data_IF_235369880245
#
_entry.id   IF_235369880245
#
_cell.length_a   1.000
_cell.length_b   1.000
_cell.length_c   1.000
_cell.angle_alpha   90.00
_cell.angle_beta   90.00
_cell.angle_gamma   90.00
#
_symmetry.space_group_name_H-M   'P 1'
#
loop_
_entity.id
_entity.type
_entity.pdbx_description
1 polymer ?
#
# COMPACT_ATOMS: atom_id res chain seq x y z
N UNK A 1 -90.52 -23.36 -54.92
CA UNK A 1 -89.92 -24.06 -53.75
C UNK A 1 -88.37 -24.84 -54.67
N UNK A 2 -86.99 -24.35 -53.69
CA UNK A 2 -86.30 -25.33 -54.58
C UNK A 2 -85.56 -24.71 -55.17
N UNK A 3 -84.52 -23.71 -54.51
CA UNK A 3 -83.26 -22.19 -55.77
C UNK A 3 -81.87 -22.52 -56.08
N UNK A 4 -81.69 -22.55 -56.79
CA UNK A 4 -80.09 -22.33 -57.37
C UNK A 4 -79.15 -21.93 -56.39
N UNK A 5 -78.67 -22.95 -56.48
CA UNK A 5 -77.24 -22.34 -55.44
C UNK A 5 -75.83 -22.88 -56.01
N UNK A 6 -74.97 -22.40 -56.98
CA UNK A 6 -73.56 -22.90 -57.49
C UNK A 6 -73.28 -21.78 -58.33
N UNK A 7 -72.94 -20.72 -58.03
CA UNK A 7 -72.07 -19.63 -59.05
C UNK A 7 -71.78 -18.45 -58.39
N UNK A 8 -70.24 -17.72 -57.82
CA UNK A 8 -70.27 -17.15 -57.82
C UNK A 8 -69.78 -17.14 -55.96
N UNK A 9 -68.41 -17.45 -56.16
CA UNK A 9 -67.29 -16.83 -54.87
C UNK A 9 -65.99 -17.33 -55.70
N UNK A 10 -65.43 -16.71 -56.14
CA UNK A 10 -63.95 -17.66 -56.73
C UNK A 10 -63.32 -15.77 -57.65
N UNK A 11 -63.18 -14.77 -56.61
CA UNK A 11 -63.02 -13.72 -57.31
C UNK A 11 -62.63 -12.65 -56.00
N UNK A 12 -61.60 -12.14 -55.32
CA UNK A 12 -61.49 -11.82 -53.89
C UNK A 12 -60.91 -12.11 -52.15
N UNK A 13 -59.63 -12.84 -53.22
CA UNK A 13 -59.19 -13.01 -51.25
C UNK A 13 -57.34 -13.05 -52.23
N UNK A 14 -56.98 -12.72 -53.28
CA UNK A 14 -55.55 -12.33 -53.36
C UNK A 14 -54.58 -11.02 -53.47
N UNK A 15 -55.22 -9.78 -52.48
CA UNK A 15 -54.90 -8.53 -52.85
C UNK A 15 -54.65 -7.68 -51.08
N UNK A 16 -54.47 -8.60 -50.25
CA UNK A 16 -53.65 -8.28 -49.00
C UNK A 16 -52.52 -9.16 -48.17
N UNK A 17 -51.78 -9.46 -49.39
CA UNK A 17 -50.31 -10.16 -49.01
C UNK A 17 -49.52 -9.00 -49.39
N UNK A 18 -49.35 -8.30 -50.45
CA UNK A 18 -48.49 -7.58 -51.28
C UNK A 18 -48.16 -5.98 -49.92
N UNK A 19 -48.80 -6.22 -48.83
CA UNK A 19 -48.39 -4.84 -48.09
C UNK A 19 -47.00 -4.96 -47.28
N UNK A 20 -46.08 -6.19 -47.02
CA UNK A 20 -45.14 -6.05 -46.66
C UNK A 20 -43.66 -6.17 -47.40
N UNK A 21 -43.93 -6.29 -49.06
CA UNK A 21 -42.81 -5.80 -49.84
C UNK A 21 -42.16 -4.07 -50.21
N UNK A 22 -42.90 -3.50 -49.17
CA UNK A 22 -42.60 -1.98 -50.04
C UNK A 22 -42.03 -1.22 -48.55
N UNK A 23 -41.88 -1.66 -47.56
CA UNK A 23 -40.68 -1.16 -46.42
C UNK A 23 -39.76 -2.16 -46.93
N UNK A 24 -38.70 -1.26 -47.29
CA UNK A 24 -36.89 -1.33 -47.76
C UNK A 24 -36.65 -1.29 -45.74
N UNK A 25 -36.45 -2.89 -45.18
CA UNK A 25 -36.04 -3.13 -44.11
C UNK A 25 -34.95 -2.31 -43.96
N UNK A 26 -34.78 -1.15 -43.19
CA UNK A 26 -33.28 -0.39 -42.44
C UNK A 26 -32.49 -1.12 -41.55
N UNK A 27 -31.22 -0.78 -42.50
CA UNK A 27 -30.28 -1.24 -41.62
C UNK A 27 -30.20 0.06 -40.36
N UNK A 28 -29.81 -0.93 -38.93
CA UNK A 28 -29.71 0.08 -37.73
C UNK A 28 -29.16 -0.44 -36.53
N UNK A 29 -28.75 0.28 -35.41
CA UNK A 29 -28.85 -0.67 -34.57
C UNK A 29 -29.71 -0.33 -33.18
N UNK A 30 -29.94 -2.12 -33.36
CA UNK A 30 -31.84 -2.05 -32.22
C UNK A 30 -31.05 -2.08 -31.16
N UNK A 31 -30.09 -2.01 -30.59
CA UNK A 31 -29.75 -2.08 -29.34
C UNK A 31 -27.89 -2.29 -29.19
N UNK A 32 -27.31 -1.70 -27.92
CA UNK A 32 -26.37 -2.23 -27.59
C UNK A 32 -26.12 -2.12 -26.35
N UNK A 33 -24.96 -3.05 -25.44
CA UNK A 33 -24.80 -2.76 -24.35
C UNK A 33 -23.48 -1.82 -24.05
N UNK A 34 -23.30 -1.35 -22.76
CA UNK A 34 -23.83 -1.52 -21.69
C UNK A 34 -24.98 -1.05 -22.08
N UNK A 35 -24.93 -0.29 -23.11
CA UNK A 35 -26.19 1.12 -22.64
C UNK A 35 -25.88 2.88 -22.45
N UNK A 36 -26.79 3.64 -22.84
CA UNK A 36 -26.14 5.34 -22.29
C UNK A 36 -25.98 5.07 -21.14
N UNK A 37 -25.60 5.96 -20.71
CA UNK A 37 -25.25 6.43 -18.98
C UNK A 37 -25.26 5.36 -18.26
N UNK A 38 -24.84 3.82 -18.47
CA UNK A 38 -24.58 2.78 -17.80
C UNK A 38 -23.60 3.16 -17.12
N UNK A 39 -23.79 3.17 -15.39
CA UNK A 39 -22.56 3.09 -14.40
C UNK A 39 -22.44 1.58 -14.05
N UNK A 40 -21.42 1.34 -14.17
CA UNK A 40 -20.86 0.01 -14.06
C UNK A 40 -20.22 0.00 -12.89
N UNK A 41 -20.07 -0.80 -11.45
CA UNK A 41 -19.07 -0.82 -10.62
C UNK A 41 -17.53 -1.64 -10.78
N UNK A 42 -17.57 -1.65 -12.41
CA UNK A 42 -16.35 -2.62 -12.54
C UNK A 42 -16.42 -4.01 -12.71
N UNK A 43 -17.72 -4.72 -12.76
CA UNK A 43 -17.98 -5.66 -13.09
C UNK A 43 -17.93 -5.87 -14.88
N UNK A 44 -17.97 -6.93 -14.72
CA UNK A 44 -17.40 -7.68 -16.42
C UNK A 44 -18.37 -6.95 -17.31
N UNK A 45 -17.87 -5.51 -17.67
CA UNK A 45 -18.14 -4.78 -18.89
C UNK A 45 -18.69 -5.01 -19.76
N UNK A 46 -19.79 -6.40 -20.40
CA UNK A 46 -20.02 -7.06 -21.52
C UNK A 46 -20.35 -5.50 -22.68
N UNK A 47 -19.42 -5.28 -24.00
CA UNK A 47 -19.79 -4.43 -24.66
C UNK A 47 -20.17 -5.07 -26.06
N UNK A 48 -21.29 -4.28 -26.42
CA UNK A 48 -21.89 -5.68 -28.00
C UNK A 48 -22.71 -4.33 -28.80
N UNK A 49 -23.30 -4.36 -29.52
CA UNK A 49 -24.19 -3.94 -30.43
C UNK A 49 -24.93 -4.72 -31.48
N UNK A 50 -25.97 -4.77 -31.13
CA UNK A 50 -26.97 -5.41 -32.37
C UNK A 50 -27.81 -4.69 -32.86
N UNK A 51 -27.63 -4.76 -34.23
CA UNK A 51 -28.20 -4.49 -35.66
C UNK A 51 -29.24 -5.06 -36.07
N UNK A 52 -30.27 -4.48 -36.56
CA UNK A 52 -31.85 -4.86 -36.89
C UNK A 52 -31.91 -5.79 -38.14
N UNK A 53 -30.88 -5.68 -38.96
CA UNK A 53 -31.00 -6.93 -39.74
C UNK A 53 -29.27 -7.18 -40.10
N UNK A 54 -29.50 -8.73 -40.84
CA UNK A 54 -27.64 -9.47 -41.06
C UNK A 54 -27.01 -8.24 -41.50
N UNK A 55 -25.56 -7.91 -40.79
CA UNK A 55 -24.90 -6.99 -41.10
C UNK A 55 -23.69 -8.02 -42.09
N UNK A 56 -23.33 -6.82 -43.25
CA UNK A 56 -22.19 -7.10 -43.52
C UNK A 56 -21.06 -6.69 -42.29
N UNK A 57 -20.30 -8.22 -42.28
CA UNK A 57 -19.48 -7.94 -40.90
C UNK A 57 -18.31 -7.35 -41.40
N UNK A 58 -17.64 -7.82 -42.41
CA UNK A 58 -16.35 -6.95 -42.78
C UNK A 58 -16.49 -5.20 -42.91
N UNK A 59 -17.42 -5.15 -43.58
CA UNK A 59 -18.03 -3.67 -43.63
C UNK A 59 -18.12 -2.42 -42.21
N UNK A 60 -19.28 -3.47 -41.48
CA UNK A 60 -19.16 -3.25 -40.13
C UNK A 60 -17.54 -3.32 -39.43
N UNK A 61 -17.13 -4.04 -38.90
CA UNK A 61 -15.80 -3.38 -38.08
C UNK A 61 -14.65 -3.00 -38.62
N UNK A 62 -15.03 -2.53 -40.52
CA UNK A 62 -13.69 -1.63 -40.94
C UNK A 62 -14.42 -0.26 -40.59
N UNK A 63 -15.77 -0.36 -40.04
CA UNK A 63 -16.23 1.17 -39.90
C UNK A 63 -16.48 1.05 -38.27
N UNK A 64 -16.13 0.39 -37.80
CA UNK A 64 -16.37 0.52 -36.27
C UNK A 64 -14.90 0.99 -35.45
N UNK A 65 -14.94 1.65 -34.61
CA UNK A 65 -13.83 2.03 -33.66
C UNK A 65 -14.41 2.56 -32.21
N UNK A 66 -13.39 2.24 -31.61
CA UNK A 66 -13.64 2.64 -29.87
C UNK A 66 -12.68 3.57 -29.43
N UNK A 67 -13.26 3.82 -28.67
CA UNK A 67 -12.03 5.08 -27.66
C UNK A 67 -12.09 5.51 -26.09
N UNK A 68 -11.79 5.47 -25.30
CA UNK A 68 -11.08 5.53 -24.56
C UNK A 68 -10.73 6.95 -23.92
N UNK A 69 -11.19 7.27 -23.06
CA UNK A 69 -11.02 8.76 -22.57
C UNK A 69 -10.47 10.05 -23.54
N UNK A 70 -10.72 9.73 -24.88
CA UNK A 70 -10.73 10.79 -26.11
C UNK A 70 -10.01 10.07 -26.88
N UNK A 71 -8.78 8.91 -26.59
CA UNK A 71 -7.91 8.57 -27.55
C UNK A 71 -8.28 6.87 -27.83
N UNK A 72 -8.13 6.55 -29.00
CA UNK A 72 -8.67 5.30 -30.09
C UNK A 72 -7.99 4.04 -29.52
N UNK A 73 -8.79 2.93 -29.34
CA UNK A 73 -8.23 2.20 -28.54
C UNK A 73 -8.57 1.15 -29.69
N UNK A 74 -7.56 -0.27 -29.46
CA UNK A 74 -7.70 -1.74 -29.87
C UNK A 74 -8.80 -2.51 -29.53
N UNK A 75 -9.14 -3.48 -30.29
CA UNK A 75 -10.28 -4.31 -29.28
C UNK A 75 -10.43 -5.30 -30.62
N UNK A 76 -10.81 -6.55 -30.09
CA UNK A 76 -11.05 -7.58 -30.64
C UNK A 76 -12.44 -7.88 -31.02
N UNK A 77 -13.42 -8.47 -32.30
CA UNK A 77 -14.73 -8.51 -32.41
C UNK A 77 -14.90 -9.58 -32.57
N UNK A 78 -16.02 -9.76 -32.43
CA UNK A 78 -16.39 -11.43 -32.64
C UNK A 78 -18.16 -11.02 -33.00
N UNK A 79 -18.74 -12.60 -33.21
CA UNK A 79 -20.22 -12.26 -34.07
C UNK A 79 -20.73 -13.38 -32.88
N UNK A 80 -21.66 -12.91 -32.71
CA UNK A 80 -23.29 -13.89 -32.45
C UNK A 80 -24.24 -13.32 -33.38
N UNK A 81 -24.68 -14.04 -34.10
CA UNK A 81 -26.02 -13.62 -35.01
C UNK A 81 -25.64 -11.99 -35.93
N UNK A 82 -26.84 -11.38 -35.34
CA UNK A 82 -26.81 -10.43 -35.83
C UNK A 82 -25.83 -9.08 -34.67
N UNK A 83 -25.07 -9.52 -33.62
CA UNK A 83 -24.59 -8.90 -32.65
C UNK A 83 -23.27 -8.71 -32.59
N UNK A 84 -22.56 -7.58 -32.79
CA UNK A 84 -21.06 -7.89 -32.70
C UNK A 84 -20.60 -7.48 -31.07
N UNK A 85 -19.73 -8.40 -30.77
CA UNK A 85 -19.13 -8.70 -29.51
C UNK A 85 -18.13 -7.83 -29.40
N UNK A 86 -17.83 -7.08 -28.65
CA UNK A 86 -16.50 -6.14 -28.41
C UNK A 86 -15.44 -6.31 -27.33
N UNK A 87 -14.42 -6.96 -27.77
CA UNK A 87 -13.76 -7.13 -26.26
C UNK A 87 -11.92 -5.79 -26.38
N UNK A 88 -11.72 -5.11 -25.66
CA UNK A 88 -10.86 -4.46 -25.73
C UNK A 88 -9.81 -5.24 -25.33
N UNK A 89 -8.42 -4.94 -25.93
CA UNK A 89 -7.28 -5.33 -25.09
C UNK A 89 -6.90 -5.67 -23.77
N UNK A 90 -7.23 -3.90 -23.50
CA UNK A 90 -7.09 -4.16 -21.87
C UNK A 90 -8.54 -4.10 -21.51
N UNK A 91 -9.02 -4.66 -19.81
CA UNK A 91 -9.95 -4.30 -19.33
C UNK A 91 -10.35 -3.49 -19.13
N UNK A 92 -11.96 -3.04 -19.33
CA UNK A 92 -12.70 -1.94 -18.84
C UNK A 92 -12.13 -1.18 -17.82
N UNK A 93 -11.50 -0.18 -17.30
CA UNK A 93 -11.28 0.06 -16.45
C UNK A 93 -12.15 1.28 -15.29
N UNK A 94 -12.25 1.42 -14.32
CA UNK A 94 -12.98 2.55 -13.52
C UNK A 94 -12.99 3.63 -13.67
N UNK A 95 -13.82 4.48 -13.35
CA UNK A 95 -13.20 6.20 -13.68
C UNK A 95 -13.10 6.97 -14.93
N UNK A 96 -13.21 6.08 -15.84
CA UNK A 96 -12.97 6.16 -17.50
C UNK A 96 -14.19 6.92 -18.35
N UNK A 97 -14.08 6.82 -19.25
CA UNK A 97 -14.94 7.46 -20.12
C UNK A 97 -14.82 6.67 -21.67
N UNK A 98 -15.73 5.96 -22.07
CA UNK A 98 -15.57 5.09 -23.28
C UNK A 98 -16.93 5.43 -24.67
N UNK A 99 -16.13 5.38 -25.40
CA UNK A 99 -17.09 5.64 -27.11
C UNK A 99 -16.91 4.86 -27.76
N UNK A 100 -18.00 4.04 -28.29
CA UNK A 100 -18.27 3.09 -29.49
C UNK A 100 -18.57 4.12 -30.79
N UNK A 101 -18.31 3.98 -31.68
CA UNK A 101 -18.84 4.50 -32.99
C UNK A 101 -18.72 3.40 -34.61
N UNK A 102 -19.86 3.49 -34.73
CA UNK A 102 -19.97 2.60 -36.03
C UNK A 102 -20.80 4.10 -37.28
N UNK A 103 -19.65 4.08 -38.46
CA UNK A 103 -19.85 4.80 -39.32
C UNK A 103 -21.19 4.54 -39.74
N UNK A 104 -21.74 5.71 -40.57
CA UNK A 104 -22.86 5.66 -41.63
C UNK A 104 -22.59 4.85 -43.01
N UNK A 105 -21.52 4.29 -43.02
CA UNK A 105 -20.99 3.49 -44.43
C UNK A 105 -20.91 1.95 -44.02
N UNK A 106 -21.00 1.73 -43.03
CA UNK A 106 -21.08 0.48 -42.47
C UNK A 106 -22.53 -0.09 -43.63
N UNK A 107 -22.46 -1.13 -43.86
CA UNK A 107 -23.81 -1.58 -44.46
C UNK A 107 -24.22 -3.29 -43.87
N UNK A 108 -25.33 -3.14 -44.30
CA UNK A 108 -25.85 -4.89 -44.05
C UNK A 108 -25.48 -5.78 -45.66
N UNK A 109 -25.45 -7.21 -46.05
CA UNK A 109 -25.42 -8.07 -46.19
C UNK A 109 -26.39 -7.62 -47.66
N UNK A 110 -27.81 -7.02 -47.80
CA UNK A 110 -27.72 -6.46 -48.82
C UNK A 110 -27.44 -4.66 -49.70
N UNK A 111 -26.36 -4.78 -48.68
CA UNK A 111 -25.42 -3.45 -49.30
C UNK A 111 -26.48 -1.65 -48.60
N UNK A 112 -27.54 -2.12 -47.86
CA UNK A 112 -28.18 -1.02 -47.17
C UNK A 112 -27.00 -0.24 -46.08
N UNK A 113 -26.80 0.98 -46.17
CA UNK A 113 -26.13 1.72 -44.78
C UNK A 113 -26.84 2.12 -43.77
N UNK A 114 -26.33 1.80 -42.47
CA UNK A 114 -26.54 2.64 -41.85
C UNK A 114 -27.37 4.38 -42.32
N UNK A 115 -27.98 4.88 -41.69
CA UNK A 115 -29.15 5.62 -42.04
C UNK A 115 -28.35 7.07 -41.12
N UNK A 116 -27.35 6.66 -40.15
CA UNK A 116 -26.54 7.94 -39.43
C UNK A 116 -25.08 7.26 -38.46
N UNK A 117 -24.15 8.11 -38.56
CA UNK A 117 -22.99 7.56 -37.77
C UNK A 117 -23.60 7.21 -36.13
N UNK A 118 -23.62 5.85 -35.61
CA UNK A 118 -24.10 5.29 -34.27
C UNK A 118 -22.73 5.86 -33.45
N UNK A 119 -23.34 5.90 -32.24
CA UNK A 119 -22.19 6.90 -31.12
C UNK A 119 -23.00 5.93 -30.27
N UNK A 120 -22.13 4.97 -29.63
CA UNK A 120 -22.67 4.81 -28.06
C UNK A 120 -21.78 5.31 -27.14
N UNK A 121 -22.39 5.79 -25.84
CA UNK A 121 -21.44 6.46 -25.19
C UNK A 121 -21.67 5.62 -23.36
N UNK A 122 -20.78 5.16 -22.55
CA UNK A 122 -21.09 4.88 -21.69
C UNK A 122 -19.24 5.49 -20.44
N UNK A 123 -20.18 5.40 -19.23
CA UNK A 123 -18.66 5.82 -18.26
C UNK A 123 -19.08 4.95 -16.88
N UNK A 124 -17.45 4.79 -16.76
CA UNK A 124 -17.27 3.59 -15.66
C UNK A 124 -17.03 4.35 -14.23
N UNK A 125 -17.45 5.85 -14.19
CA UNK A 125 -17.40 7.04 -13.05
C UNK A 125 -18.80 6.85 -12.29
N UNK A 126 -19.31 6.19 -11.71
CA UNK A 126 -20.20 5.95 -10.59
C UNK A 126 -20.00 6.64 -9.10
N UNK A 127 -18.75 7.27 -8.59
CA UNK A 127 -18.66 7.58 -7.37
C UNK A 127 -18.20 9.51 -7.75
N UNK A 128 -18.95 10.19 -6.78
CA UNK A 128 -18.49 11.71 -7.34
C UNK A 128 -17.91 12.44 -5.76
N UNK A 129 -18.30 11.07 -4.68
CA UNK A 129 -17.46 11.25 -3.35
C UNK A 129 -15.65 11.37 -3.43
N UNK A 130 -15.52 12.34 -2.99
CA UNK A 130 -13.73 12.52 -3.10
C UNK A 130 -13.32 11.92 -2.03
N UNK A 131 -12.40 11.35 -2.18
CA UNK A 131 -11.16 10.39 -0.91
C UNK A 131 -11.03 11.62 -0.23
N UNK A 132 -10.71 10.99 1.40
CA UNK A 132 -10.59 11.97 2.09
C UNK A 132 -9.67 11.13 2.99
N UNK A 133 -8.84 11.65 3.84
CA UNK A 133 -8.44 11.16 5.07
C UNK A 133 -8.77 10.84 6.28
N UNK A 134 -9.16 9.59 6.60
CA UNK A 134 -9.85 9.16 8.07
C UNK A 134 -8.87 9.13 9.38
N UNK A 135 -7.93 8.84 8.79
CA UNK A 135 -6.36 8.44 9.71
C UNK A 135 -5.78 8.21 9.47
N UNK A 136 -4.44 8.14 10.61
CA UNK A 136 -2.77 7.56 9.93
C UNK A 136 -2.85 7.08 11.14
N UNK A 137 -1.45 6.12 11.15
CA UNK A 137 -0.50 5.62 12.19
C UNK A 137 0.79 5.77 11.70
N UNK A 138 1.32 6.83 12.58
CA UNK A 138 0.90 7.13 13.86
C UNK A 138 -0.01 8.25 14.02
N UNK A 139 -1.14 8.55 14.77
CA UNK A 139 -1.46 9.81 14.75
C UNK A 139 -1.21 11.16 14.71
N UNK A 140 -1.49 12.20 14.07
CA UNK A 140 -1.15 13.61 14.32
C UNK A 140 -0.63 13.88 15.81
N UNK A 141 0.54 14.28 15.73
CA UNK A 141 1.38 14.62 16.87
C UNK A 141 1.72 13.04 17.89
N UNK A 142 1.36 11.96 17.50
CA UNK A 142 1.78 10.52 18.03
C UNK A 142 3.69 10.38 18.17
N UNK A 143 3.99 9.30 18.86
CA UNK A 143 4.87 9.08 19.02
C UNK A 143 5.33 7.83 18.43
N UNK A 144 6.48 7.73 17.32
CA UNK A 144 6.39 6.34 16.53
C UNK A 144 8.04 5.35 17.34
N UNK A 145 8.09 4.46 17.68
CA UNK A 145 9.01 3.89 18.24
C UNK A 145 9.86 3.02 17.47
N UNK A 146 9.20 2.36 16.25
CA UNK A 146 10.56 1.13 15.74
C UNK A 146 11.15 1.75 14.49
N UNK A 147 12.41 1.67 14.52
CA UNK A 147 13.71 2.12 13.90
C UNK A 147 12.72 2.31 12.47
N UNK A 148 12.22 0.86 11.90
CA UNK A 148 11.85 0.91 10.36
C UNK A 148 9.94 0.41 10.26
N UNK A 149 9.44 1.11 11.45
CA UNK A 149 8.06 1.05 11.96
C UNK A 149 7.07 1.60 10.27
N UNK A 150 6.33 1.49 9.74
CA UNK A 150 5.65 1.66 8.32
C UNK A 150 4.98 2.54 9.14
N UNK A 151 4.35 3.67 8.28
CA UNK A 151 3.56 4.51 8.17
C UNK A 151 1.98 4.37 7.76
N UNK A 152 0.91 4.59 8.15
CA UNK A 152 -0.60 4.43 7.94
C UNK A 152 -0.97 5.20 7.44
N UNK A 153 -1.74 5.49 6.30
CA UNK A 153 -3.03 6.47 6.02
C UNK A 153 -4.11 5.76 5.72
N UNK A 154 -5.19 6.20 6.43
CA UNK A 154 -6.25 5.31 6.13
C UNK A 154 -7.15 6.77 5.21
N UNK A 155 -8.40 6.27 4.38
CA UNK A 155 -8.61 7.05 3.76
C UNK A 155 -10.37 6.11 3.75
N UNK A 156 -11.35 6.75 3.55
CA UNK A 156 -12.86 7.28 3.57
C UNK A 156 -13.15 5.73 2.11
N UNK A 157 -12.27 5.81 1.23
CA UNK A 157 -12.27 4.59 -0.26
C UNK A 157 -11.66 4.35 -0.57
N UNK A 158 -10.91 3.87 -1.65
CA UNK A 158 -9.94 3.32 -2.64
C UNK A 158 -9.31 4.28 -3.47
N UNK A 159 -7.85 4.27 -3.24
CA UNK A 159 -7.51 5.73 -3.52
C UNK A 159 -6.13 4.65 -4.52
N UNK A 160 -5.84 5.43 -5.92
CA UNK A 160 -5.00 5.31 -6.44
C UNK A 160 -3.21 5.01 -6.18
N UNK A 161 -2.80 3.77 -6.05
CA UNK A 161 -1.28 3.76 -5.64
C UNK A 161 -0.49 4.61 -6.59
N UNK A 162 -0.41 4.80 -7.68
CA UNK A 162 0.47 5.79 -8.71
C UNK A 162 0.36 7.38 -8.42
N UNK A 163 -1.00 7.48 -7.82
CA UNK A 163 -1.14 8.96 -7.68
C UNK A 163 -0.95 9.67 -6.25
N UNK A 164 -0.88 8.52 -5.22
CA UNK A 164 -0.26 9.10 -3.95
C UNK A 164 1.46 8.58 -4.03
N UNK A 165 2.03 8.28 -4.78
CA UNK A 165 3.74 8.63 -4.93
C UNK A 165 3.83 9.75 -5.02
N UNK A 166 3.38 10.42 -6.25
CA UNK A 166 3.13 11.74 -6.79
C UNK A 166 2.66 12.77 -5.55
N UNK A 167 1.46 12.46 -4.60
CA UNK A 167 0.88 13.50 -3.45
C UNK A 167 1.03 13.47 -2.77
N UNK A 168 1.80 12.74 -2.44
CA UNK A 168 2.58 12.18 -0.78
C UNK A 168 3.88 12.61 -0.36
N UNK A 169 4.00 13.48 0.15
CA UNK A 169 5.66 14.14 0.79
C UNK A 169 5.72 13.55 1.91
N UNK A 170 7.02 13.75 2.31
CA UNK A 170 7.69 13.11 3.89
C UNK A 170 8.60 13.74 3.86
N UNK A 171 8.54 14.84 5.09
CA UNK A 171 9.32 15.46 5.34
C UNK A 171 10.06 15.14 6.84
N UNK A 172 11.39 15.21 7.21
CA UNK A 172 12.32 15.05 6.57
C UNK A 172 12.37 13.53 5.60
N UNK A 173 12.85 13.77 3.98
CA UNK A 173 13.06 12.78 3.45
C UNK A 173 13.64 11.61 4.35
N UNK A 174 12.99 10.70 3.86
CA UNK A 174 13.30 9.38 3.92
C UNK A 174 13.42 8.18 3.08
N UNK A 175 14.00 7.36 2.64
CA UNK A 175 13.55 6.33 1.21
C UNK A 175 12.65 5.43 1.87
N UNK A 176 11.95 5.00 0.80
CA UNK A 176 10.91 4.08 0.74
C UNK A 176 10.09 3.88 -0.26
N UNK A 177 8.90 2.95 -0.01
CA UNK A 177 8.09 2.67 -1.10
C UNK A 177 6.05 2.94 -0.51
N UNK A 178 5.32 2.96 -1.18
CA UNK A 178 4.19 3.04 -1.18
C UNK A 178 3.64 1.97 -1.53
N UNK A 179 2.62 1.16 -0.87
CA UNK A 179 1.43 -0.45 -1.14
C UNK A 179 0.36 0.32 -0.33
N UNK A 180 -0.58 -0.68 -1.11
CA UNK A 180 -2.11 -0.64 -0.54
C UNK A 180 -1.54 -1.66 0.48
N UNK A 181 -2.82 -1.61 1.67
CA UNK A 181 -3.16 -3.02 2.82
C UNK A 181 -3.40 -4.33 1.96
N UNK A 182 -3.14 -5.12 1.97
CA UNK A 182 -4.17 -6.33 1.69
C UNK A 182 -5.11 -6.45 2.12
N UNK A 183 -5.89 -5.53 2.29
CA UNK A 183 -7.35 -6.02 2.69
C UNK A 183 -8.65 -5.43 1.73
N UNK A 184 -8.36 -3.88 1.65
CA UNK A 184 -9.45 -2.59 1.48
C UNK A 184 -8.86 -2.11 0.45
N UNK A 185 -7.65 -1.89 0.10
CA UNK A 185 -6.94 -0.73 -1.24
C UNK A 185 -7.17 0.78 -0.52
N UNK A 186 -7.72 0.72 0.44
CA UNK A 186 -8.27 2.21 1.03
C UNK A 186 -6.92 2.86 2.61
N UNK A 187 -6.40 1.85 2.46
CA UNK A 187 -4.80 2.06 3.34
C UNK A 187 -3.94 1.56 2.58
N UNK A 188 -3.06 3.22 2.61
CA UNK A 188 -2.13 3.19 2.04
C UNK A 188 -1.03 3.18 3.03
N UNK A 189 0.29 2.28 2.92
CA UNK A 189 1.46 2.17 4.04
C UNK A 189 3.03 2.40 3.32
N UNK A 190 2.96 2.96 3.97
CA UNK A 190 4.57 3.70 3.63
C UNK A 190 5.82 2.90 4.03
N UNK A 191 6.43 1.64 3.72
CA UNK A 191 7.44 1.14 4.25
C UNK A 191 8.61 1.47 3.72
N UNK A 192 9.39 2.48 5.07
CA UNK A 192 10.77 2.86 4.77
C UNK A 192 12.13 2.00 4.48
N UNK A 193 12.93 1.99 3.74
CA UNK A 193 13.85 1.34 3.69
C UNK A 193 15.30 1.71 4.42
N UNK A 194 14.89 2.52 5.19
CA UNK A 194 16.24 2.74 5.91
C UNK A 194 15.78 3.49 7.20
N UNK A 195 16.28 3.51 8.04
CA UNK A 195 15.48 3.97 9.52
C UNK A 195 15.47 5.46 10.10
N UNK A 196 14.55 5.41 10.92
CA UNK A 196 13.68 6.98 11.08
C UNK A 196 14.59 7.58 12.06
N UNK A 197 14.91 8.72 11.47
CA UNK A 197 16.14 9.60 11.90
C UNK A 197 15.32 9.57 13.79
N UNK A 198 16.33 9.36 14.87
CA UNK A 198 15.77 9.52 16.09
C UNK A 198 15.30 10.73 16.86
N UNK A 199 14.78 11.48 17.47
CA UNK A 199 13.64 12.19 17.77
C UNK A 199 13.53 13.70 16.64
N UNK A 200 13.36 12.88 16.27
CA UNK A 200 12.73 14.22 15.07
C UNK A 200 11.21 14.18 14.61
N UNK A 201 11.38 15.04 14.56
CA UNK A 201 9.63 15.58 14.12
C UNK A 201 9.50 15.13 12.24
N UNK A 202 8.53 14.39 11.95
CA UNK A 202 8.58 13.80 10.33
C UNK A 202 6.56 14.31 10.00
N UNK A 203 7.15 15.14 9.32
CA UNK A 203 5.63 15.56 8.50
C UNK A 203 5.12 15.14 7.44
N UNK A 204 3.94 14.98 7.05
CA UNK A 204 3.40 14.20 5.72
C UNK A 204 2.30 15.32 5.30
N UNK A 205 2.64 15.53 3.97
CA UNK A 205 1.61 16.01 3.52
C UNK A 205 0.90 15.30 2.12
N UNK A 206 -0.18 15.04 2.34
CA UNK A 206 -1.36 14.59 1.36
C UNK A 206 -1.57 15.64 0.78
N UNK A 207 -1.71 16.12 -0.84
CA UNK A 207 -2.21 17.14 -1.64
C UNK A 207 -3.40 16.48 -2.07
N UNK A 208 -4.50 18.00 -2.49
CA UNK A 208 -5.70 18.17 -3.09
C UNK A 208 -5.11 17.13 -4.66
N UNK A 209 -4.45 16.57 -4.57
CA UNK A 209 -4.53 16.03 -6.22
C UNK A 209 -4.57 14.61 -5.74
N UNK A 210 -4.23 13.92 -5.23
CA UNK A 210 -4.54 12.82 -4.69
C UNK A 210 -6.10 11.92 -5.02
N UNK A 211 -5.96 10.82 -6.54
CA UNK A 211 -7.29 10.42 -6.88
C UNK A 211 -7.00 9.35 -5.97
N UNK A 212 -9.08 8.93 -5.91
CA UNK A 212 -9.65 7.83 -5.78
C UNK A 212 -9.58 6.91 -7.08
N UNK A 213 -9.73 5.22 -7.19
CA UNK A 213 -10.01 4.79 -8.24
C UNK A 213 -10.58 5.30 -9.30
N UNK A 214 -11.79 5.98 -8.96
CA UNK A 214 -12.85 6.70 -9.65
C UNK A 214 -12.29 8.00 -10.44
N UNK A 215 -11.35 8.08 -10.08
CA UNK A 215 -10.37 9.29 -10.86
C UNK A 215 -10.84 10.57 -10.05
N UNK A 216 -11.44 10.65 -8.59
CA UNK A 216 -11.87 11.70 -7.61
C UNK A 216 -10.81 12.16 -7.55
N UNK A 217 -10.49 13.57 -7.79
CA UNK A 217 -9.61 14.00 -6.62
C UNK A 217 -9.98 14.77 -5.14
N UNK A 218 -8.88 14.50 -3.92
CA UNK A 218 -8.89 15.01 -2.72
C UNK A 218 -9.93 16.05 -2.55
N UNK A 219 -9.55 16.86 -3.24
CA UNK A 219 -9.78 18.61 -3.11
C UNK A 219 -9.33 19.61 -2.31
N UNK A 220 -8.68 18.84 -1.37
CA UNK A 220 -8.34 19.55 -0.30
C UNK A 220 -7.02 18.70 0.52
N UNK A 221 -5.58 19.63 0.94
CA UNK A 221 -4.63 19.23 1.27
C UNK A 221 -4.86 18.61 3.05
N UNK A 222 -4.39 17.22 2.87
CA UNK A 222 -3.71 16.78 4.70
C UNK A 222 -2.75 16.74 4.87
N UNK A 223 -2.34 17.22 6.25
CA UNK A 223 -1.03 17.48 6.67
C UNK A 223 -1.53 17.15 7.87
N UNK A 224 -0.14 16.07 8.65
CA UNK A 224 0.17 15.66 10.55
C UNK A 224 1.41 15.52 9.90
N UNK A 225 1.60 15.46 11.38
CA UNK A 225 3.22 15.22 12.01
C UNK A 225 3.33 14.02 13.09
N UNK A 226 4.55 13.43 12.95
CA UNK A 226 4.83 12.65 14.16
C UNK A 226 6.49 12.75 14.66
N UNK A 227 6.45 12.13 16.30
CA UNK A 227 8.16 12.70 16.78
C UNK A 227 8.31 11.08 16.59
N UNK A 228 9.72 10.46 15.71
CA UNK A 228 10.22 9.44 16.34
C UNK A 228 10.76 9.47 17.45
N UNK A 229 10.24 8.43 18.58
CA UNK A 229 10.82 8.47 19.71
C UNK A 229 11.83 6.76 19.79
N UNK A 230 12.97 7.30 19.56
CA UNK A 230 13.97 5.97 19.58
C UNK A 230 13.65 5.78 21.26
N UNK A 231 13.06 4.96 22.07
CA UNK A 231 13.44 4.59 22.98
C UNK A 231 13.77 3.27 22.93
N UNK A 232 15.51 3.45 22.59
CA UNK A 232 16.51 2.39 22.87
C UNK A 232 16.05 1.30 23.82
N UNK A 233 15.42 1.31 24.67
CA UNK A 233 15.77 0.61 26.36
C UNK A 233 16.76 1.71 27.03
N UNK A 234 17.35 1.41 27.69
CA UNK A 234 18.41 2.39 28.50
C UNK A 234 19.50 0.76 28.27
N UNK A 235 20.52 0.81 28.01
CA UNK A 235 21.77 -0.51 28.57
C UNK A 235 21.26 -0.86 29.48
N UNK A 236 21.32 -2.26 29.83
CA UNK A 236 21.39 -2.94 30.67
C UNK A 236 22.29 -3.74 31.24
N UNK A 237 23.18 -3.51 32.80
CA UNK A 237 24.20 -4.52 33.21
C UNK A 237 23.78 -5.99 32.98
N UNK A 238 24.18 -6.62 32.64
CA UNK A 238 23.54 -8.14 32.31
C UNK A 238 24.19 -9.25 33.23
N UNK A 239 25.90 -8.87 33.33
CA UNK A 239 26.49 -9.68 34.07
C UNK A 239 27.69 -8.46 34.77
N UNK A 240 28.23 -9.17 35.79
CA UNK A 240 29.21 -8.73 37.06
C UNK A 240 30.47 -9.94 36.65
N UNK A 241 31.47 -9.97 36.27
CA UNK A 241 32.51 -11.16 36.54
C UNK A 241 33.68 -10.96 37.11
N UNK A 242 34.00 -11.04 38.33
CA UNK A 242 35.42 -11.85 38.66
C UNK A 242 36.08 -12.06 37.28
N UNK A 243 37.69 -11.90 37.23
CA UNK A 243 38.66 -12.34 36.04
C UNK A 243 39.72 -12.63 37.31
N UNK A 244 40.17 -13.81 37.58
CA UNK A 244 41.33 -14.05 38.14
C UNK A 244 42.16 -15.51 37.43
N UNK A 245 43.43 -15.64 38.31
CA UNK A 245 43.75 -16.40 37.75
C UNK A 245 44.43 -17.36 38.12
N UNK A 246 44.06 -19.20 37.88
CA UNK A 246 44.06 -20.36 38.73
C UNK A 246 45.46 -21.13 37.95
N UNK A 247 45.88 -21.93 38.49
CA UNK A 247 47.07 -22.58 37.67
C UNK A 247 47.45 -22.14 36.45
N UNK A 248 47.63 -20.42 36.41
CA UNK A 248 47.96 -20.37 34.95
C UNK A 248 47.32 -20.33 34.27
N UNK A 249 46.13 -20.41 34.66
CA UNK A 249 44.66 -20.59 33.13
C UNK A 249 44.15 -18.77 33.89
N UNK A 250 43.33 -18.12 33.03
CA UNK A 250 42.20 -16.93 32.78
C UNK A 250 41.13 -17.88 33.28
N UNK A 251 40.05 -17.53 34.58
CA UNK A 251 39.04 -18.17 34.95
C UNK A 251 38.68 -16.36 34.90
N UNK A 252 36.65 -17.15 35.01
CA UNK A 252 35.40 -16.01 34.97
C UNK A 252 34.21 -16.64 35.94
N UNK A 253 34.36 -15.93 37.40
CA UNK A 253 33.29 -16.31 37.90
C UNK A 253 32.20 -15.02 38.48
N UNK A 254 31.00 -15.45 37.98
CA UNK A 254 29.69 -14.42 38.11
C UNK A 254 29.47 -13.98 39.47
N UNK A 255 29.63 -12.61 39.38
CA UNK A 255 29.53 -11.85 40.53
C UNK A 255 27.84 -11.71 41.17
N UNK A 256 27.40 -12.47 41.73
CA UNK A 256 26.30 -11.93 42.18
C UNK A 256 25.86 -10.65 43.22
N UNK A 257 25.83 -9.53 42.51
CA UNK A 257 25.09 -8.65 43.21
C UNK A 257 23.84 -8.41 43.39
N UNK A 258 22.87 -8.76 44.70
CA UNK A 258 22.26 -8.46 44.88
C UNK A 258 21.45 -6.88 44.44
N UNK A 259 19.65 -6.77 44.17
CA UNK A 259 19.09 -5.42 43.57
C UNK A 259 19.80 -4.74 45.23
N UNK A 260 20.00 -3.16 44.82
CA UNK A 260 20.99 -2.45 45.35
C UNK A 260 20.88 -2.13 46.86
N UNK A 261 21.81 -3.46 47.43
CA UNK A 261 21.92 -3.00 49.04
C UNK A 261 22.10 -4.64 49.97
N UNK A 262 22.54 -5.46 49.05
CA UNK A 262 22.76 -6.79 49.19
C UNK A 262 24.02 -6.78 49.47
N UNK A 263 24.71 -6.74 51.12
CA UNK A 263 26.54 -7.26 51.20
C UNK A 263 26.84 -8.09 51.15
N UNK A 264 27.25 -8.38 50.24
CA UNK A 264 28.34 -9.95 50.03
C UNK A 264 29.60 -9.87 51.32
N UNK A 265 30.28 -10.02 52.14
CA UNK A 265 31.50 -10.19 52.34
C UNK A 265 32.21 -10.41 51.54
N UNK A 266 33.30 -9.60 51.15
CA UNK A 266 34.54 -10.33 50.43
C UNK A 266 35.12 -11.61 51.18
N UNK A 267 34.58 -12.76 50.63
CA UNK A 267 34.65 -14.31 50.86
C UNK A 267 35.96 -14.69 49.51
N UNK A 268 36.25 -14.26 48.31
CA UNK A 268 37.07 -14.73 47.48
C UNK A 268 37.84 -13.89 46.74
N UNK A 269 37.80 -12.90 46.81
CA UNK A 269 38.65 -11.81 45.65
C UNK A 269 40.02 -11.14 46.18
N UNK A 270 40.43 -11.88 45.49
CA UNK A 270 41.97 -11.90 45.67
C UNK A 270 42.97 -10.92 45.08
N UNK A 271 44.18 -10.45 45.49
CA UNK A 271 45.21 -9.47 45.10
C UNK A 271 45.42 -10.23 43.47
N UNK A 272 44.72 -9.31 42.76
CA UNK A 272 45.53 -9.60 41.38
C UNK A 272 44.08 -9.57 40.21
N UNK A 273 42.92 -10.15 40.75
CA UNK A 273 41.65 -10.00 40.20
C UNK A 273 41.36 -8.69 39.17
N UNK A 274 40.94 -9.28 37.80
CA UNK A 274 40.04 -8.17 37.00
C UNK A 274 38.25 -7.76 37.03
N UNK A 275 37.85 -7.16 36.49
CA UNK A 275 36.65 -7.06 36.97
C UNK A 275 35.62 -6.79 34.88
N UNK A 276 34.86 -7.64 34.33
CA UNK A 276 34.87 -7.64 33.67
C UNK A 276 32.87 -7.61 33.91
N UNK A 277 33.02 -6.59 33.06
CA UNK A 277 31.14 -5.59 33.24
C UNK A 277 30.62 -5.87 31.94
N UNK A 278 29.51 -7.10 31.83
CA UNK A 278 28.87 -7.29 30.33
C UNK A 278 27.44 -6.35 30.19
N UNK A 279 26.94 -5.56 29.44
CA UNK A 279 25.78 -5.19 29.02
C UNK A 279 24.95 -5.57 27.73
N UNK A 280 23.99 -5.05 28.13
CA UNK A 280 23.05 -5.81 26.64
C UNK A 280 23.44 -5.13 25.18
N UNK A 281 24.11 -4.17 25.27
CA UNK A 281 24.18 -3.62 23.97
C UNK A 281 25.78 -3.02 24.48
N UNK A 282 26.74 -2.85 23.20
CA UNK A 282 27.92 -2.06 23.73
C UNK A 282 27.18 -0.32 23.94
N UNK A 283 28.20 -0.20 25.10
CA UNK A 283 28.14 1.32 25.54
C UNK A 283 29.09 2.46 26.03
N UNK A 284 28.88 3.62 25.69
CA UNK A 284 29.79 4.16 25.88
C UNK A 284 31.22 4.09 27.01
N UNK A 285 32.39 3.63 26.72
CA UNK A 285 33.37 3.17 27.72
C UNK A 285 33.70 4.55 28.43
N UNK A 286 34.26 5.80 28.50
CA UNK A 286 34.09 6.69 29.12
C UNK A 286 32.93 7.27 30.15
N UNK A 287 32.02 6.98 29.49
CA UNK A 287 30.73 7.51 30.24
C UNK A 287 30.53 6.48 31.69
N UNK A 288 31.02 5.24 31.38
CA UNK A 288 30.34 4.03 32.50
C UNK A 288 31.57 3.99 33.37
N UNK A 289 33.09 4.15 33.29
CA UNK A 289 34.25 4.90 33.84
C UNK A 289 33.84 5.90 35.18
N UNK A 290 33.17 6.90 34.67
CA UNK A 290 32.49 8.12 35.26
C UNK A 290 30.90 7.87 36.33
N UNK A 291 30.59 6.97 36.07
CA UNK A 291 29.54 6.30 36.98
C UNK A 291 29.73 4.97 37.16
N UNK A 292 30.89 4.43 37.53
CA UNK A 292 31.14 3.15 38.21
C UNK A 292 31.75 3.97 39.81
N UNK A 293 31.44 3.60 40.65
CA UNK A 293 31.82 3.78 42.35
C UNK A 293 32.51 2.70 42.56
N UNK A 294 34.00 2.47 42.60
CA UNK A 294 34.19 1.22 42.96
C UNK A 294 34.74 1.71 45.15
N UNK A 295 34.98 0.46 45.56
CA UNK A 295 34.83 1.10 47.54
C UNK A 295 35.86 1.78 47.57
N UNK A 296 35.57 2.39 48.86
CA UNK A 296 36.34 3.93 49.44
C UNK A 296 37.83 3.56 49.26
N UNK A 297 38.22 4.52 48.67
CA UNK A 297 39.89 4.48 48.59
C UNK A 297 40.94 3.29 47.23
N UNK A 298 39.82 2.64 46.57
CA UNK A 298 40.21 1.63 45.09
C UNK A 298 40.23 2.94 44.01
N UNK A 299 41.60 2.41 43.71
CA UNK A 299 41.58 3.00 42.11
C UNK A 299 41.81 1.98 41.31
N UNK A 300 41.33 2.35 40.24
CA UNK A 300 40.73 1.23 39.27
C UNK A 300 41.58 1.55 38.01
N UNK A 301 41.89 0.85 37.24
CA UNK A 301 42.66 1.06 35.44
C UNK A 301 41.28 0.03 34.84
N UNK A 302 40.78 1.51 33.79
CA UNK A 302 39.95 0.27 32.22
C UNK A 302 40.76 -0.03 31.92
N UNK A 303 40.67 -1.24 31.15
CA UNK A 303 41.30 -1.73 30.28
C UNK A 303 41.23 -2.27 28.68
N UNK A 304 39.66 -1.82 28.78
CA UNK A 304 39.30 -1.74 27.44
C UNK A 304 39.28 -0.19 26.60
N UNK A 305 40.07 -0.20 25.69
CA UNK A 305 40.46 0.89 25.11
C UNK A 305 39.40 1.27 24.04
N UNK A 306 38.60 0.72 23.59
CA UNK A 306 37.48 0.95 22.52
C UNK A 306 36.47 2.04 22.96
N UNK A 307 35.79 3.02 22.17
CA UNK A 307 35.01 4.09 22.84
C UNK A 307 33.71 3.39 22.91
N UNK A 308 33.49 2.35 22.58
CA UNK A 308 32.24 1.57 22.44
C UNK A 308 32.46 0.20 22.80
N UNK A 309 31.98 -0.24 23.72
CA UNK A 309 32.01 -1.71 24.19
C UNK A 309 30.86 -2.55 24.98
N UNK A 310 30.68 -3.85 24.38
CA UNK A 310 29.82 -4.82 25.27
C UNK A 310 30.40 -4.78 26.49
N UNK A 311 31.67 -5.28 26.57
CA UNK A 311 32.23 -6.15 28.03
C UNK A 311 33.01 -4.85 28.19
N UNK A 312 33.18 -4.27 29.33
CA UNK A 312 33.90 -3.47 29.82
C UNK A 312 34.92 -3.80 31.43
N UNK A 313 36.36 -4.59 30.85
CA UNK A 313 37.16 -4.65 32.20
C UNK A 313 38.09 -3.80 32.84
N UNK A 314 38.35 -3.97 33.85
CA UNK A 314 38.83 -3.23 35.16
C UNK A 314 39.76 -4.10 35.97
N UNK A 315 41.05 -3.20 36.04
CA UNK A 315 41.78 -3.97 37.03
C UNK A 315 41.92 -2.95 38.21
N UNK A 316 41.95 -3.57 39.81
CA UNK A 316 42.29 -2.88 40.88
C UNK A 316 43.78 -2.14 40.70
N UNK A 317 44.13 -0.98 40.79
CA UNK A 317 45.41 -0.49 41.36
C UNK A 317 45.57 -0.40 42.60
N UNK A 318 44.30 -0.56 43.84
CA UNK A 318 45.10 -0.95 44.99
C UNK A 318 44.46 -1.69 45.64
N UNK A 319 45.04 -2.44 46.74
CA UNK A 319 44.71 -3.88 47.38
C UNK A 319 43.46 -3.55 47.61
N UNK A 320 42.51 -4.98 47.30
CA UNK A 320 41.57 -5.24 48.57
C UNK A 320 41.99 -5.49 49.58
N UNK A 321 40.80 -5.10 50.38
CA UNK A 321 41.06 -5.47 51.72
C UNK A 321 40.22 -6.44 52.28
N UNK A 322 40.76 -7.71 52.79
CA UNK A 322 40.03 -9.47 52.93
C UNK A 322 39.20 -8.48 54.42
N UNK A 323 37.94 -9.39 54.14
CA UNK A 323 37.14 -9.57 55.23
C UNK A 323 36.66 -8.45 55.58
N UNK A 324 36.23 -7.06 54.19
CA UNK A 324 35.56 -6.00 54.67
C UNK A 324 34.75 -5.67 53.42
N UNK A 325 33.79 -5.24 53.87
CA UNK A 325 32.56 -4.92 52.52
C UNK A 325 33.02 -4.30 51.68
N UNK A 326 32.77 -4.66 50.23
CA UNK A 326 32.68 -4.03 48.93
C UNK A 326 31.81 -3.96 48.11
N UNK A 327 31.37 -2.94 47.93
CA UNK A 327 30.28 -2.30 46.81
C UNK A 327 30.69 -2.16 45.97
N UNK A 328 30.20 -2.58 44.53
CA UNK A 328 30.11 -2.15 43.75
C UNK A 328 29.32 -1.81 42.77
N UNK A 329 29.09 -0.07 42.84
CA UNK A 329 27.90 0.75 42.22
C UNK A 329 27.80 1.01 41.35
N UNK A 330 27.24 1.38 40.09
CA UNK A 330 26.54 1.31 38.59
C UNK A 330 25.86 2.58 38.87
N UNK A 331 26.16 4.18 38.70
CA UNK A 331 24.96 4.59 38.54
C UNK A 331 24.00 4.68 37.34
N UNK A 332 23.08 5.13 37.55
CA UNK A 332 22.09 4.62 36.34
C UNK A 332 22.63 6.27 35.01
N UNK A 333 21.89 5.87 34.18
CA UNK A 333 22.03 7.22 32.53
C UNK A 333 23.49 6.58 31.89
N UNK A 334 23.77 5.38 32.07
CA UNK A 334 25.12 5.04 30.89
C UNK A 334 23.65 5.15 29.27
N UNK A 335 24.23 6.02 28.48
CA UNK A 335 23.86 5.79 27.14
C UNK A 335 23.99 4.42 26.17
#
# INVERSE_FOLDING_TARGET
MQLKKLFLLFLGITMLVSCSLLFKEGFEVASWMPGENVQSNGSEVSVSITFSSEPDRQSVEENFVMFFDGEKINTSLSWDGNTLIISPYYPIERGHEYALVVKKTACNKNGVNLSNDFIGFFRTKFDTNRPAVIGSVPQNKAALQGKTDPVYIHFNKEVQLISAEDAIQIQPVIQGYWKHDSTSNRTLVFQPLESWKPDTVYRIAVTKSLKDVDGNTMGQDYRFEFTTTMNALPPTLTAIRRVYIENNVEKKANLNFGEAGASNQNIGLETGDGYEFEFSRPVNVFEVQRRIMFPQGSAFDCQTREPYAQIIQFKPRIKPEYSKLYFITIYPGIP
#
